data_IF_748252691637
#
_entry.id   IF_748252691637
#
_cell.length_a   1.000
_cell.length_b   1.000
_cell.length_c   1.000
_cell.angle_alpha   90.00
_cell.angle_beta   90.00
_cell.angle_gamma   90.00
#
_symmetry.space_group_name_H-M   'P 1'
#
loop_
_entity.id
_entity.type
_entity.pdbx_description
1 polymer ?
#
# COMPACT_ATOMS: atom_id res chain seq x y z
N UNK A 1 1.32 1.98 -20.69
CA UNK A 1 2.87 1.12 -20.37
C UNK A 1 2.50 0.02 -20.29
N UNK A 2 3.10 -1.53 -20.04
CA UNK A 2 3.04 -2.17 -20.17
C UNK A 2 3.90 -2.49 -18.96
N UNK A 3 3.25 -2.71 -17.69
CA UNK A 3 3.80 -3.43 -16.12
C UNK A 3 4.73 -4.46 -15.93
N UNK A 4 6.05 -4.63 -15.79
CA UNK A 4 6.50 -5.79 -15.69
C UNK A 4 6.43 -6.63 -14.79
N UNK A 5 6.32 -7.99 -15.54
CA UNK A 5 5.90 -9.36 -14.69
C UNK A 5 6.21 -8.80 -13.07
N UNK A 6 7.95 -8.18 -13.22
CA UNK A 6 8.35 -8.03 -11.44
C UNK A 6 8.43 -6.93 -10.72
N UNK A 7 7.11 -5.89 -11.41
CA UNK A 7 6.91 -5.03 -10.85
C UNK A 7 6.55 -5.02 -9.09
N UNK A 8 6.02 -6.31 -9.00
CA UNK A 8 6.06 -6.77 -7.24
C UNK A 8 7.33 -7.71 -6.77
N UNK A 9 8.40 -7.70 -7.32
CA UNK A 9 9.36 -8.31 -7.16
C UNK A 9 10.24 -7.82 -5.81
N UNK A 10 10.29 -6.32 -5.46
CA UNK A 10 10.52 -5.28 -4.36
C UNK A 10 9.63 -5.57 -3.55
N UNK A 11 8.12 -5.94 -3.45
CA UNK A 11 7.11 -6.01 -2.49
C UNK A 11 7.42 -7.17 -2.24
N UNK A 12 8.06 -8.45 -2.96
CA UNK A 12 7.91 -9.64 -1.86
C UNK A 12 9.14 -10.09 -1.51
N UNK A 13 10.04 -9.56 -1.93
CA UNK A 13 11.31 -9.54 -1.33
C UNK A 13 11.73 -8.69 0.09
N UNK A 14 10.60 -7.56 0.52
CA UNK A 14 11.05 -7.43 1.89
C UNK A 14 9.87 -7.84 2.85
N UNK A 15 9.07 -8.84 2.23
CA UNK A 15 8.19 -9.79 3.22
C UNK A 15 8.46 -11.06 3.92
N UNK A 16 8.61 -11.71 4.84
CA UNK A 16 8.47 -13.16 5.20
C UNK A 16 7.19 -13.34 5.38
N UNK A 17 6.10 -14.14 4.33
CA UNK A 17 5.21 -14.31 4.37
C UNK A 17 4.81 -16.08 5.51
N UNK A 18 5.88 -16.02 5.70
CA UNK A 18 5.54 -16.98 6.63
C UNK A 18 5.40 -16.02 8.31
N UNK A 19 5.43 -15.51 8.06
CA UNK A 19 5.40 -14.69 9.72
C UNK A 19 4.05 -13.26 9.41
N UNK A 20 4.15 -12.77 8.61
CA UNK A 20 3.15 -11.84 8.16
C UNK A 20 1.72 -12.24 7.22
N UNK A 21 0.57 -11.88 7.61
CA UNK A 21 -0.66 -12.05 7.00
C UNK A 21 -0.98 -11.33 5.76
N UNK A 22 0.06 -10.40 5.29
CA UNK A 22 -0.06 -9.89 3.96
C UNK A 22 -0.01 -10.68 2.87
N UNK A 23 -0.82 -10.36 2.13
CA UNK A 23 -0.80 -11.38 0.57
C UNK A 23 0.41 -11.35 -0.37
N UNK A 24 0.71 -12.56 -0.97
CA UNK A 24 1.81 -12.29 -1.89
C UNK A 24 1.37 -11.60 -2.73
N UNK A 25 2.80 -10.72 -3.52
CA UNK A 25 2.78 -10.06 -4.42
C UNK A 25 2.26 -10.86 -6.21
N UNK A 26 1.48 -10.39 -6.73
CA UNK A 26 0.98 -10.95 -8.04
C UNK A 26 0.90 -9.68 -8.80
N UNK A 27 0.69 -9.50 -9.95
CA UNK A 27 0.30 -8.34 -10.87
C UNK A 27 -1.04 -9.13 -11.54
N UNK A 28 -2.12 -8.39 -11.13
CA UNK A 28 -3.26 -8.53 -11.90
C UNK A 28 -3.30 -8.73 -13.39
N UNK A 29 -4.20 -9.39 -13.75
CA UNK A 29 -4.16 -9.85 -15.31
C UNK A 29 -5.03 -8.24 -15.68
N UNK A 30 -5.96 -7.54 -15.41
CA UNK A 30 -6.98 -6.64 -15.46
C UNK A 30 -6.57 -5.61 -14.57
N UNK A 31 -6.74 -4.42 -15.01
CA UNK A 31 -6.35 -3.12 -14.28
C UNK A 31 -7.90 -2.46 -13.68
N UNK A 32 -8.09 -1.33 -12.74
CA UNK A 32 -9.40 -0.74 -12.72
C UNK A 32 -9.11 0.47 -11.99
N UNK A 33 -9.89 1.16 -11.99
CA UNK A 33 -9.49 2.72 -11.52
C UNK A 33 -9.98 2.66 -9.94
N UNK A 34 -9.46 1.71 -8.92
CA UNK A 34 -9.50 1.80 -7.68
C UNK A 34 -8.40 2.25 -6.77
N UNK A 35 -9.00 3.52 -5.88
CA UNK A 35 -8.09 4.03 -4.54
C UNK A 35 -8.46 3.25 -3.14
N UNK A 36 -7.02 3.29 -2.54
CA UNK A 36 -7.40 2.86 -1.32
C UNK A 36 -6.29 3.98 -0.55
N UNK A 37 -6.70 3.92 1.26
CA UNK A 37 -6.12 4.78 2.05
C UNK A 37 -6.06 3.78 3.20
N UNK A 38 -4.69 3.40 3.88
CA UNK A 38 -4.46 2.56 4.72
C UNK A 38 -3.89 3.51 5.76
N UNK A 39 -4.89 3.36 6.90
CA UNK A 39 -3.91 4.32 8.23
C UNK A 39 -2.89 3.13 8.93
N UNK A 40 -2.28 3.25 9.09
CA UNK A 40 -0.57 2.47 9.34
C UNK A 40 0.07 2.86 10.71
N UNK A 41 -0.44 2.24 11.54
CA UNK A 41 0.16 2.71 13.20
C UNK A 41 1.61 1.82 13.02
N UNK A 42 2.68 2.04 12.36
CA UNK A 42 4.02 1.56 12.68
C UNK A 42 5.12 2.18 13.41
N UNK A 43 6.23 2.42 12.97
CA UNK A 43 7.23 3.15 14.23
C UNK A 43 6.57 4.65 13.94
N UNK A 44 6.34 5.04 13.20
CA UNK A 44 5.26 6.35 13.49
C UNK A 44 4.18 6.14 12.63
N UNK A 45 2.66 6.87 13.01
CA UNK A 45 1.49 7.07 12.34
C UNK A 45 1.48 7.84 11.25
N UNK A 46 1.07 6.83 9.65
CA UNK A 46 1.14 7.51 8.58
C UNK A 46 0.09 7.05 7.56
N UNK A 47 -0.27 7.56 6.69
CA UNK A 47 -1.05 6.69 5.40
C UNK A 47 -0.45 6.35 4.67
N UNK A 48 -1.00 5.34 3.84
CA UNK A 48 -0.37 4.78 2.59
C UNK A 48 -1.99 5.17 1.78
N UNK A 49 -1.22 5.72 0.93
CA UNK A 49 -2.37 6.17 -0.51
C UNK A 49 -2.13 5.36 -1.72
N UNK A 50 -2.68 4.88 -1.87
CA UNK A 50 -2.63 3.99 -3.03
C UNK A 50 -3.76 4.13 -4.28
N UNK A 51 -3.32 3.62 -5.54
CA UNK A 51 -3.75 3.89 -6.87
C UNK A 51 -3.26 2.38 -7.70
N UNK A 52 -4.74 1.92 -7.79
CA UNK A 52 -4.40 1.30 -8.62
C UNK A 52 -4.25 1.31 -10.36
N UNK A 53 -2.99 0.88 -10.51
CA UNK A 53 -2.30 1.52 -11.96
C UNK A 53 -2.24 0.24 -12.53
N UNK A 54 -2.03 -0.57 -13.96
CA UNK A 54 -1.50 -1.17 -14.43
C UNK A 54 -1.65 -2.54 -14.00
N UNK A 55 -2.58 -2.75 -12.93
CA UNK A 55 -2.77 -4.13 -12.37
C UNK A 55 -1.86 -4.41 -10.88
N UNK A 56 -1.38 -3.01 -10.79
CA UNK A 56 -0.84 -2.97 -9.04
C UNK A 56 -1.29 -2.09 -8.07
N UNK A 57 -0.98 -2.05 -7.16
CA UNK A 57 -1.01 -1.03 -6.28
C UNK A 57 -0.10 0.10 -6.19
N UNK A 58 -0.09 1.15 -7.12
CA UNK A 58 0.68 2.51 -7.26
C UNK A 58 0.82 3.22 -5.87
N UNK A 59 1.68 3.31 -4.64
CA UNK A 59 1.71 3.25 -3.43
C UNK A 59 2.49 4.76 -2.99
N UNK A 60 2.30 5.79 -2.28
CA UNK A 60 2.92 6.48 -1.32
C UNK A 60 2.48 6.82 0.32
N UNK A 61 3.81 6.68 1.28
CA UNK A 61 3.11 7.16 2.45
C UNK A 61 3.37 8.37 2.50
N UNK A 62 1.63 8.69 3.28
CA UNK A 62 1.77 9.97 3.75
C UNK A 62 2.13 10.37 4.99
N UNK A 63 2.64 10.96 5.77
CA UNK A 63 2.66 11.20 6.98
C UNK A 63 1.58 12.21 8.09
N UNK A 64 1.07 13.27 7.19
CA UNK A 64 0.14 13.60 8.08
C UNK A 64 -1.48 13.23 7.38
N UNK A 65 -1.74 12.24 6.77
CA UNK A 65 -2.52 12.20 6.02
C UNK A 65 -3.19 13.13 5.12
N UNK A 66 -4.09 12.44 4.28
CA UNK A 66 -4.99 13.09 3.15
C UNK A 66 -5.68 14.81 4.19
N UNK A 67 -6.08 15.53 3.28
CA UNK A 67 -6.41 16.92 3.18
C UNK A 67 -7.54 16.99 2.46
N UNK A 68 -8.60 17.79 2.80
CA UNK A 68 -9.59 18.18 2.18
C UNK A 68 -9.85 19.54 1.62
N UNK A 69 -8.37 20.60 2.55
CA UNK A 69 -8.18 22.03 2.57
C UNK A 69 -7.39 21.49 1.23
N UNK A 70 -7.28 22.52 -0.04
CA UNK A 70 -7.01 22.23 -1.60
C UNK A 70 -5.31 23.33 -1.65
N UNK A 71 -5.20 24.41 -0.67
CA UNK A 71 -4.00 25.13 -0.18
C UNK A 71 -3.26 24.12 0.75
N UNK A 72 -3.34 23.00 1.59
CA UNK A 72 -2.53 22.02 2.00
C UNK A 72 -1.95 21.38 0.91
N UNK A 73 -0.35 21.64 1.22
CA UNK A 73 0.44 20.66 0.98
C UNK A 73 1.00 19.31 1.68
N UNK A 74 0.41 18.34 1.16
CA UNK A 74 1.05 17.10 1.73
C UNK A 74 2.01 16.19 1.14
N UNK A 75 3.25 16.05 1.53
CA UNK A 75 4.63 15.08 1.52
C UNK A 75 4.26 13.47 1.02
N UNK A 76 4.23 13.05 0.31
CA UNK A 76 3.83 11.68 -0.34
C UNK A 76 5.13 11.24 -1.16
N UNK A 77 5.75 10.31 0.17
CA UNK A 77 6.82 9.32 -0.65
C UNK A 77 6.46 8.12 -1.07
N UNK A 78 7.13 7.98 -2.46
CA UNK A 78 6.88 6.85 -2.96
C UNK A 78 7.55 5.94 -1.99
N UNK A 79 6.71 4.47 -2.46
CA UNK A 79 6.82 3.28 -1.76
C UNK A 79 6.75 2.03 -2.56
N UNK A 80 7.30 0.87 -2.63
CA UNK A 80 6.62 -0.43 -3.65
C UNK A 80 5.47 -0.02 -3.70
N UNK A 81 5.09 -0.58 -5.39
CA UNK A 81 4.08 -1.35 -5.86
C UNK A 81 3.63 -2.66 -4.55
N UNK A 82 2.18 -2.24 -4.23
CA UNK A 82 1.60 -3.62 -3.93
C UNK A 82 0.58 -4.42 -4.93
N UNK A 83 -0.03 -5.69 -4.07
CA UNK A 83 -0.57 -6.37 -5.04
C UNK A 83 -2.22 -5.84 -4.40
N UNK A 84 -2.84 -6.20 -5.75
CA UNK A 84 -4.19 -5.34 -5.83
C UNK A 84 -5.26 -5.94 -4.40
N UNK A 85 -5.16 -7.40 -4.04
CA UNK A 85 -5.44 -7.84 -2.88
C UNK A 85 -5.44 -7.29 -1.52
N UNK A 86 -3.88 -7.07 -1.95
CA UNK A 86 -3.14 -6.13 -0.55
C UNK A 86 -4.49 -4.65 0.00
N UNK A 87 -5.21 -4.21 -0.90
CA UNK A 87 -5.99 -3.04 -1.05
C UNK A 87 -7.22 -2.82 0.06
N UNK A 88 -7.08 -4.36 0.56
CA UNK A 88 -8.40 -4.40 1.33
C UNK A 88 -8.20 -5.51 2.91
N UNK A 89 -6.51 -5.40 2.83
CA UNK A 89 -5.69 -5.87 4.06
C UNK A 89 -6.18 -4.72 5.49
N UNK A 90 -6.87 -5.57 6.14
CA UNK A 90 -6.69 -5.29 7.81
C UNK A 90 -5.75 -6.00 8.63
N UNK A 91 -5.10 -5.44 9.72
CA UNK A 91 -4.40 -6.33 10.30
C UNK A 91 -3.24 -5.97 11.24
N UNK A 92 -2.63 -6.56 11.70
CA UNK A 92 -1.68 -6.30 12.64
C UNK A 92 -0.09 -7.01 11.69
N UNK A 93 1.16 -6.23 11.18
CA UNK A 93 2.39 -6.67 10.54
C UNK A 93 2.78 -6.95 11.90
N UNK A 94 3.77 -8.32 12.01
CA UNK A 94 4.59 -8.64 13.17
C UNK A 94 5.60 -7.52 13.51
N UNK A 95 6.22 -7.20 14.53
CA UNK A 95 6.95 -6.44 15.44
C UNK A 95 8.45 -6.76 15.02
N UNK A 96 9.03 -6.26 14.06
CA UNK A 96 10.35 -6.24 13.57
C UNK A 96 10.29 -6.80 11.95
N UNK A 97 9.11 -7.24 11.53
CA UNK A 97 8.55 -7.20 9.49
C UNK A 97 8.83 -6.03 9.25
N UNK A 98 9.16 -5.84 8.12
CA UNK A 98 9.32 -4.30 7.05
C UNK A 98 7.77 -3.83 7.41
N UNK A 99 7.63 -2.82 7.65
CA UNK A 99 6.11 -1.91 7.98
C UNK A 99 5.63 -2.83 9.15
N UNK A 100 5.86 -3.46 9.81
CA UNK A 100 5.71 -3.59 11.29
C UNK A 100 4.58 -2.90 12.29
N UNK A 101 3.34 -3.05 12.28
CA UNK A 101 2.47 -2.22 12.73
C UNK A 101 1.04 -2.56 12.70
N UNK A 102 -0.04 -1.59 12.94
CA UNK A 102 -1.33 -2.38 12.39
C UNK A 102 -1.55 -1.29 11.58
N UNK A 103 -2.20 -1.89 10.61
CA UNK A 103 -2.66 -1.19 9.41
C UNK A 103 -4.18 -1.56 9.39
N UNK A 104 -4.84 -0.07 9.04
CA UNK A 104 -6.58 -0.40 9.29
C UNK A 104 -7.09 0.45 7.55
N UNK A 105 -7.59 -0.45 7.18
CA UNK A 105 -8.34 0.05 5.75
C UNK A 105 -8.90 1.69 6.64
N UNK A 106 -8.70 2.81 6.13
CA UNK A 106 -9.36 4.47 6.55
C UNK A 106 -10.32 4.56 5.11
N UNK A 107 -9.99 4.40 3.63
CA UNK A 107 -11.15 4.90 3.21
C UNK A 107 -10.36 4.07 1.78
N UNK A 108 -11.72 3.82 1.12
CA UNK A 108 -11.56 3.66 -0.42
C UNK A 108 -12.63 3.83 -1.70
N UNK A 109 -12.51 3.78 -2.99
CA UNK A 109 -13.16 4.31 -3.83
C UNK A 109 -13.05 4.06 -5.21
N UNK A 110 -13.91 4.48 -6.35
CA UNK A 110 -13.12 4.29 -7.37
C UNK A 110 -13.29 5.73 -8.58
#
# INVERSE_FOLDING_TARGET
MMVSKDALSPYNAKRDFARTREPKGKVAKTGGNSFVVQKHAATRLHWDFRLEIDGVLKSWAVTKGPSIDPADKRLAVRTEDHPLDYGTFEGSIPKGEYGGGTVMLWDRGT
#
